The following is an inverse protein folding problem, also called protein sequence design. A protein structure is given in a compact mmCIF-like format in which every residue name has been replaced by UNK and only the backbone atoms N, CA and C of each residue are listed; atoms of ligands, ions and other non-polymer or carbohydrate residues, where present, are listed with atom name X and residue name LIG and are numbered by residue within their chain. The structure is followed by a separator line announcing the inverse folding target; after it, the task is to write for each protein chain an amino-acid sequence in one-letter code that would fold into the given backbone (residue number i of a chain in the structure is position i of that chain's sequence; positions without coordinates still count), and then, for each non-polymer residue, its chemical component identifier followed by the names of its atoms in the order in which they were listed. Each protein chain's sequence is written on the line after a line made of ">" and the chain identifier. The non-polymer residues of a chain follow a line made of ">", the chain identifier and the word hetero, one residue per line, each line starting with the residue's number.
data_IF_723049987584
#
_entry.id   IF_723049987584
#
_cell.length_a   1.000
_cell.length_b   1.000
_cell.length_c   1.000
_cell.angle_alpha   90.00
_cell.angle_beta   90.00
_cell.angle_gamma   90.00
#
_symmetry.space_group_name_H-M   'P 1'
#
loop_
_entity.id
_entity.type
_entity.pdbx_description
1 polymer ?
#
# COMPACT_ATOMS: atom_id res chain seq x y z
N UNK A 1 17.65 9.78 32.50
CA UNK A 1 16.67 9.74 32.62
C UNK A 1 15.54 9.17 31.69
N UNK A 2 14.97 8.05 31.54
CA UNK A 2 13.97 7.64 30.68
C UNK A 2 13.93 8.26 29.06
N UNK A 3 14.35 7.08 27.94
CA UNK A 3 13.69 7.58 26.71
C UNK A 3 12.35 6.72 26.96
N UNK A 4 11.61 7.91 26.54
CA UNK A 4 9.99 7.30 26.29
C UNK A 4 9.96 7.61 24.78
N UNK A 5 10.74 7.78 24.01
CA UNK A 5 10.72 8.12 22.50
C UNK A 5 9.97 6.92 21.43
N UNK A 6 9.23 5.61 22.14
CA UNK A 6 8.25 5.16 21.21
C UNK A 6 6.87 5.63 21.85
N UNK A 7 6.49 6.82 21.48
CA UNK A 7 4.69 7.67 21.64
C UNK A 7 4.12 6.09 21.31
N UNK A 8 3.04 5.75 22.29
CA UNK A 8 2.46 4.70 22.12
C UNK A 8 1.42 4.62 20.94
N UNK A 9 1.38 3.70 19.88
CA UNK A 9 0.16 3.67 18.86
C UNK A 9 -1.30 4.22 18.73
N UNK A 10 -1.64 4.94 19.91
CA UNK A 10 -2.96 5.59 20.12
C UNK A 10 -2.56 6.89 20.02
N UNK A 11 -0.89 7.28 20.16
CA UNK A 11 -0.68 8.78 19.87
C UNK A 11 -0.47 8.71 18.47
N UNK A 12 0.01 8.03 17.54
CA UNK A 12 0.22 8.21 16.19
C UNK A 12 -1.33 8.55 15.41
N UNK A 13 -2.44 7.03 15.78
CA UNK A 13 -3.33 7.62 15.24
C UNK A 13 -4.35 8.34 15.56
N UNK A 14 -4.01 9.04 16.86
CA UNK A 14 -4.85 10.44 17.48
C UNK A 14 -4.33 11.37 16.33
N UNK A 15 -2.79 12.25 16.13
CA UNK A 15 -2.59 12.49 15.40
C UNK A 15 -2.81 12.70 13.75
N UNK A 16 -2.72 11.42 13.30
CA UNK A 16 -3.41 10.79 12.10
C UNK A 16 -5.07 11.45 11.54
N UNK A 17 -5.80 11.10 12.66
CA UNK A 17 -7.02 11.50 12.43
C UNK A 17 -7.20 13.43 12.64
N UNK A 18 -6.24 13.99 13.17
CA UNK A 18 -6.25 15.30 13.48
C UNK A 18 -5.78 16.06 12.49
N UNK A 19 -5.00 15.23 11.71
CA UNK A 19 -4.61 15.63 10.39
C UNK A 19 -5.27 15.69 9.16
N UNK A 20 -6.53 14.23 9.52
CA UNK A 20 -7.31 14.01 8.64
C UNK A 20 -8.46 15.34 8.48
N UNK A 21 -8.37 15.48 9.93
CA UNK A 21 -9.79 16.42 10.04
C UNK A 21 -9.28 18.01 9.82
N UNK A 22 -8.12 18.46 9.72
CA UNK A 22 -7.66 19.72 9.35
C UNK A 22 -7.39 20.48 10.58
N UNK A 23 -7.29 19.56 11.93
CA UNK A 23 -7.18 19.82 12.98
C UNK A 23 -5.53 20.08 13.41
N UNK A 24 -5.23 19.57 12.60
CA UNK A 24 -3.74 19.33 12.97
C UNK A 24 -3.09 20.86 13.31
N UNK A 25 -2.85 20.93 14.78
CA UNK A 25 -2.44 21.76 15.64
C UNK A 25 -0.67 21.62 15.64
N UNK A 26 0.49 22.17 15.30
CA UNK A 26 1.59 22.02 15.67
C UNK A 26 2.03 22.01 16.96
N UNK A 27 2.56 20.74 17.78
CA UNK A 27 2.05 20.86 19.55
C UNK A 27 3.07 22.10 19.70
N UNK A 28 2.70 23.05 20.79
CA UNK A 28 3.02 24.37 21.02
C UNK A 28 4.75 23.93 22.09
N UNK A 29 4.59 22.82 22.67
CA UNK A 29 5.65 23.08 23.74
C UNK A 29 6.89 21.62 23.05
N UNK A 30 6.32 21.40 21.61
CA UNK A 30 7.66 20.72 21.33
C UNK A 30 8.70 21.60 20.83
N UNK A 31 10.28 20.87 21.20
CA UNK A 31 11.38 22.15 20.84
C UNK A 31 11.29 21.75 19.32
N UNK A 32 10.94 22.83 18.53
CA UNK A 32 11.30 23.08 16.75
C UNK A 32 12.46 23.09 16.28
N UNK A 33 13.00 22.22 15.93
CA UNK A 33 14.04 22.89 14.96
C UNK A 33 13.98 23.67 13.62
N UNK A 34 14.74 23.99 13.69
CA UNK A 34 14.57 24.83 11.98
C UNK A 34 15.87 24.67 11.64
N UNK A 35 15.84 24.82 9.81
CA UNK A 35 16.53 25.18 8.89
C UNK A 35 17.62 24.09 9.03
N UNK A 36 18.92 24.60 9.80
CA UNK A 36 20.10 23.56 9.49
C UNK A 36 20.37 22.77 10.34
N UNK A 37 19.58 23.16 11.49
CA UNK A 37 19.35 22.19 12.80
C UNK A 37 18.38 21.01 12.52
N UNK A 38 17.55 21.72 12.24
CA UNK A 38 16.41 20.47 11.59
C UNK A 38 17.51 19.58 10.32
N UNK A 39 18.02 19.88 9.23
CA UNK A 39 18.52 18.67 8.46
C UNK A 39 19.70 18.18 9.32
N UNK A 40 19.88 18.76 9.87
CA UNK A 40 21.25 17.81 10.92
C UNK A 40 20.72 16.83 12.22
N UNK A 41 19.81 17.04 12.63
CA UNK A 41 19.14 16.39 13.51
C UNK A 41 18.32 15.14 12.69
N UNK A 42 17.85 15.15 11.53
CA UNK A 42 17.21 14.15 10.46
C UNK A 42 18.11 13.59 9.92
N UNK A 43 18.65 13.91 9.38
CA UNK A 43 20.27 13.09 9.26
C UNK A 43 21.19 12.30 9.72
N UNK A 44 20.83 12.78 11.37
CA UNK A 44 21.08 11.80 12.65
C UNK A 44 20.25 10.52 12.96
N UNK A 45 18.92 11.04 12.30
CA UNK A 45 17.99 10.15 12.96
C UNK A 45 17.69 8.92 11.56
N UNK A 46 18.13 9.84 10.45
CA UNK A 46 18.30 8.91 8.89
C UNK A 46 19.39 7.37 9.25
N UNK A 47 20.74 8.25 9.67
CA UNK A 47 21.58 7.11 9.79
C UNK A 47 21.66 6.09 11.07
N UNK A 48 20.50 6.65 11.92
CA UNK A 48 20.20 5.96 13.20
C UNK A 48 19.56 4.48 12.60
N UNK A 49 18.01 4.82 12.23
CA UNK A 49 17.15 3.88 11.54
C UNK A 49 17.44 3.76 10.45
N UNK A 50 18.06 3.91 9.29
CA UNK A 50 18.33 3.06 8.06
C UNK A 50 19.88 3.00 7.78
N UNK A 51 21.10 3.18 8.51
CA UNK A 51 22.08 2.83 8.57
C UNK A 51 22.49 4.08 7.44
N UNK A 52 22.39 5.26 6.86
CA UNK A 52 22.58 5.84 5.88
C UNK A 52 21.87 7.05 5.88
N UNK A 53 22.27 8.42 5.29
CA UNK A 53 21.56 9.61 5.28
C UNK A 53 22.47 10.24 3.71
N UNK A 54 22.17 9.10 3.03
CA UNK A 54 22.48 9.30 1.13
C UNK A 54 20.80 8.94 0.63
N UNK A 55 20.30 10.49 0.27
CA UNK A 55 19.49 10.47 -0.68
C UNK A 55 18.89 9.31 -1.05
N UNK A 56 19.93 8.89 -1.90
CA UNK A 56 19.56 7.99 -3.22
C UNK A 56 19.26 6.97 -2.72
N UNK A 57 20.08 6.22 -1.66
CA UNK A 57 19.70 5.14 -0.28
C UNK A 57 18.65 4.98 0.19
N UNK A 58 18.49 6.19 0.72
CA UNK A 58 16.77 6.21 1.00
C UNK A 58 16.09 6.30 0.27
N UNK A 59 16.13 6.66 -0.89
CA UNK A 59 14.83 6.76 -1.56
C UNK A 59 14.63 5.10 -2.59
N UNK A 60 15.93 4.10 -2.60
CA UNK A 60 15.51 2.56 -3.11
C UNK A 60 14.72 2.13 -1.95
N UNK A 61 14.89 2.25 0.02
CA UNK A 61 13.81 2.34 0.83
C UNK A 61 12.66 2.36 0.63
N UNK A 62 12.66 3.26 0.36
CA UNK A 62 11.13 4.10 0.04
C UNK A 62 10.26 3.68 -1.15
N UNK A 63 10.93 2.85 -1.97
CA UNK A 63 10.65 2.41 -3.70
C UNK A 63 9.10 1.58 -3.09
N UNK A 64 10.03 0.44 -1.81
CA UNK A 64 8.86 -0.30 -1.21
C UNK A 64 7.50 -0.12 -0.61
N UNK A 65 7.55 1.00 -0.10
CA UNK A 65 6.30 1.49 -0.19
C UNK A 65 5.19 2.34 -1.06
N UNK A 66 4.06 1.51 -1.80
CA UNK A 66 3.05 1.84 -2.52
C UNK A 66 2.88 3.66 -2.40
N UNK A 67 3.18 4.02 -3.45
CA UNK A 67 2.31 5.86 -3.22
C UNK A 67 1.11 5.27 -2.44
N UNK A 68 0.53 6.23 -1.95
CA UNK A 68 -1.03 6.43 -1.36
C UNK A 68 -1.65 7.15 -2.95
N UNK A 69 -1.04 7.66 -3.66
CA UNK A 69 -1.26 8.29 -5.26
C UNK A 69 -1.77 6.97 -6.36
N UNK A 70 -0.84 5.85 -5.87
CA UNK A 70 -1.24 4.85 -6.42
C UNK A 70 -2.86 3.71 -6.28
N UNK A 71 -3.64 4.57 -5.60
CA UNK A 71 -4.90 4.60 -5.24
C UNK A 71 -6.07 4.37 -5.97
N UNK A 72 -5.44 4.74 -7.55
CA UNK A 72 -6.32 4.55 -8.49
C UNK A 72 -6.24 3.05 -8.77
N UNK A 73 -6.57 2.11 -8.54
CA UNK A 73 -7.19 0.12 -8.78
C UNK A 73 -6.85 0.54 -10.32
N UNK A 74 -5.85 0.77 -10.91
CA UNK A 74 -5.58 0.30 -12.36
C UNK A 74 -6.49 -1.03 -12.74
N UNK A 75 -7.10 -1.16 -13.54
CA UNK A 75 -7.87 -2.11 -13.79
C UNK A 75 -7.31 -3.35 -14.38
N UNK A 76 -7.65 -4.75 -13.27
CA UNK A 76 -7.02 -5.54 -13.77
C UNK A 76 -6.75 -5.72 -15.26
N UNK A 77 -5.28 -6.12 -15.86
CA UNK A 77 -5.46 -6.39 -17.24
C UNK A 77 -6.84 -7.35 -17.82
N UNK A 78 -7.25 -6.67 -18.77
CA UNK A 78 -8.41 -8.00 -19.25
C UNK A 78 -7.50 -8.89 -20.51
N UNK A 79 -8.49 -9.97 -20.47
CA UNK A 79 -7.69 -11.24 -21.29
C UNK A 79 -8.97 -10.83 -22.06
N UNK A 80 -9.16 -10.70 -23.17
CA UNK A 80 -9.80 -11.00 -24.65
C UNK A 80 -10.27 -12.23 -25.07
N UNK A 81 -10.77 -13.34 -24.71
CA UNK A 81 -10.45 -14.84 -25.16
C UNK A 81 -11.67 -15.29 -25.90
N UNK A 82 -11.33 -15.71 -26.94
CA UNK A 82 -12.01 -16.25 -28.33
C UNK A 82 -12.24 -17.87 -28.00
N UNK A 83 -13.47 -18.00 -27.46
CA UNK A 83 -14.24 -19.45 -27.21
C UNK A 83 -15.00 -20.11 -27.79
N UNK A 84 -15.06 -21.48 -28.28
CA UNK A 84 -16.21 -22.08 -28.67
C UNK A 84 -17.48 -21.47 -28.61
N UNK A 85 -19.05 -21.80 -28.71
CA UNK A 85 -20.03 -21.65 -28.35
C UNK A 85 -20.32 -22.53 -27.42
N UNK A 86 -20.21 -23.46 -27.21
CA UNK A 86 -20.56 -24.97 -26.54
C UNK A 86 -19.84 -24.49 -24.89
N UNK A 87 -18.10 -24.36 -25.18
CA UNK A 87 -17.34 -24.17 -24.27
C UNK A 87 -18.28 -22.32 -23.29
N UNK A 88 -18.75 -21.67 -24.11
CA UNK A 88 -18.77 -20.45 -22.91
C UNK A 88 -20.12 -20.53 -22.54
N UNK A 89 -21.10 -21.29 -23.49
CA UNK A 89 -22.43 -21.28 -22.81
C UNK A 89 -22.44 -22.25 -20.95
N UNK A 90 -21.33 -23.44 -21.47
CA UNK A 90 -20.85 -23.85 -19.84
C UNK A 90 -20.03 -22.89 -19.38
N UNK A 91 -19.76 -22.33 -19.49
CA UNK A 91 -18.89 -21.39 -18.35
C UNK A 91 -19.75 -20.27 -17.52
N UNK A 92 -21.10 -19.83 -18.47
CA UNK A 92 -22.60 -19.21 -18.13
C UNK A 92 -23.14 -20.05 -17.24
N UNK A 93 -23.28 -20.90 -17.73
CA UNK A 93 -24.54 -21.82 -17.16
C UNK A 93 -23.73 -22.22 -15.34
N UNK A 94 -22.63 -22.57 -15.58
CA UNK A 94 -21.49 -22.82 -13.78
C UNK A 94 -21.77 -21.40 -13.40
N UNK A 95 -21.47 -20.29 -14.41
CA UNK A 95 -21.58 -19.17 -13.17
C UNK A 95 -22.93 -18.74 -12.51
N UNK A 96 -23.68 -19.18 -13.66
CA UNK A 96 -25.42 -19.31 -12.62
C UNK A 96 -25.81 -20.21 -11.87
N UNK A 97 -25.42 -21.35 -11.76
CA UNK A 97 -25.49 -22.27 -10.99
C UNK A 97 -24.87 -21.94 -9.38
N UNK A 98 -23.61 -21.16 -9.40
CA UNK A 98 -22.88 -20.71 -8.06
C UNK A 98 -23.12 -19.27 -7.33
N UNK A 99 -24.11 -18.29 -8.35
CA UNK A 99 -23.90 -16.89 -8.63
C UNK A 99 -22.59 -16.31 -7.98
N UNK A 100 -21.75 -16.50 -9.27
CA UNK A 100 -20.73 -15.56 -9.73
C UNK A 100 -20.57 -15.51 -10.74
N UNK A 101 -19.28 -14.40 -11.10
CA UNK A 101 -18.94 -14.30 -12.24
C UNK A 101 -18.85 -15.08 -13.20
N UNK A 102 -19.07 -14.84 -14.65
CA UNK A 102 -18.17 -16.14 -15.99
C UNK A 102 -16.69 -15.47 -15.83
N UNK A 103 -16.29 -14.23 -14.98
CA UNK A 103 -14.75 -14.40 -15.07
C UNK A 103 -13.87 -14.72 -13.82
N UNK A 104 -14.67 -15.04 -12.83
CA UNK A 104 -14.47 -15.79 -11.91
C UNK A 104 -14.57 -17.30 -12.29
N UNK A 105 -15.48 -17.67 -13.04
CA UNK A 105 -15.48 -19.22 -12.84
C UNK A 105 -14.42 -19.27 -13.76
N UNK A 106 -13.92 -18.77 -15.11
CA UNK A 106 -13.23 -18.68 -16.11
C UNK A 106 -11.66 -18.59 -15.74
N UNK A 107 -11.37 -17.74 -14.64
CA UNK A 107 -10.51 -17.83 -14.23
C UNK A 107 -10.15 -19.05 -13.31
N UNK A 108 -10.98 -19.57 -12.16
CA UNK A 108 -10.98 -21.15 -11.73
C UNK A 108 -10.01 -22.00 -12.63
N UNK A 109 -11.13 -22.21 -13.80
CA UNK A 109 -11.11 -23.50 -14.25
C UNK A 109 -9.40 -23.30 -15.11
N UNK A 110 -8.70 -21.66 -15.92
CA UNK A 110 -7.53 -21.70 -16.20
C UNK A 110 -6.26 -21.90 -15.80
N UNK A 111 -6.52 -21.69 -13.99
CA UNK A 111 -5.91 -22.03 -12.76
C UNK A 111 -5.94 -23.52 -12.70
N UNK A 112 -6.53 -24.51 -12.50
CA UNK A 112 -6.56 -25.30 -12.36
C UNK A 112 -6.37 -26.22 -14.10
N UNK A 113 -6.65 -25.88 -14.82
CA UNK A 113 -5.76 -26.32 -16.50
C UNK A 113 -4.50 -26.07 -16.15
N UNK A 114 -3.86 -25.23 -15.75
CA UNK A 114 -2.15 -24.72 -15.52
C UNK A 114 -1.72 -25.36 -14.48
N UNK A 115 -2.69 -25.62 -13.16
CA UNK A 115 -1.87 -26.90 -12.38
C UNK A 115 -1.81 -28.19 -13.10
N UNK A 116 -3.06 -28.68 -13.76
CA UNK A 116 -2.39 -29.72 -14.13
C UNK A 116 -2.12 -30.15 -15.34
N UNK A 117 -1.37 -29.17 -16.13
CA UNK A 117 0.12 -29.25 -17.34
C UNK A 117 1.03 -29.21 -16.67
#
# INVERSE_FOLDING_TARGET
>A
MEKALIRDESYWEQRADEALNGDYTIDPDGEHLYDQEAAESAKALFREIAGTDDPAELAKMARGRRRLDDTKKKPSPMLHLRLPEELNSTIRDMAHQRGESTSEVARELLFKGLAAA
#
